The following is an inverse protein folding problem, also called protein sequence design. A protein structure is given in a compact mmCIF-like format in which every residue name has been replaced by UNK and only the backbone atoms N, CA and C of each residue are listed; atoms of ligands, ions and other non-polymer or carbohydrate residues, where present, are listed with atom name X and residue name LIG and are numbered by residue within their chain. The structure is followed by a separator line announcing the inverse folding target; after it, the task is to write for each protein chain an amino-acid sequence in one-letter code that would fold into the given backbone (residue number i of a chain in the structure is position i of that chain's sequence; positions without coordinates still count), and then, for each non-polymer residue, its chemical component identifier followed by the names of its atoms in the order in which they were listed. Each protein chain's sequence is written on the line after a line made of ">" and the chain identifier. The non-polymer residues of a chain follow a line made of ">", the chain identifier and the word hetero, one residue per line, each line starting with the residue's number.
data_IF_582788691965
#
_entry.id   IF_582788691965
#
_cell.length_a   1.000
_cell.length_b   1.000
_cell.length_c   1.000
_cell.angle_alpha   90.00
_cell.angle_beta   90.00
_cell.angle_gamma   90.00
#
_symmetry.space_group_name_H-M   'P 1'
#
loop_
_entity.id
_entity.type
_entity.pdbx_description
1 polymer ?
#
# COMPACT_ATOMS: atom_id res chain seq x y z
N UNK A 1 -14.77 -22.25 16.11
CA UNK A 1 -15.34 -20.58 15.88
C UNK A 1 -14.48 -20.26 14.62
N UNK A 2 -15.05 -18.79 14.02
CA UNK A 2 -14.74 -18.86 12.80
C UNK A 2 -13.84 -17.57 13.63
N UNK A 3 -12.68 -17.64 12.91
CA UNK A 3 -11.63 -17.13 13.46
C UNK A 3 -11.34 -15.49 12.84
N UNK A 4 -11.99 -14.89 12.39
CA UNK A 4 -12.27 -13.46 12.21
C UNK A 4 -10.37 -13.45 11.93
N UNK A 5 -9.64 -13.27 10.79
CA UNK A 5 -8.57 -12.60 10.69
C UNK A 5 -8.94 -11.16 10.60
N UNK A 6 -8.13 -10.09 11.88
CA UNK A 6 -8.16 -8.64 11.80
C UNK A 6 -7.44 -8.83 10.49
N UNK A 7 -7.97 -8.32 9.62
CA UNK A 7 -7.12 -7.14 8.56
C UNK A 7 -7.81 -5.91 8.90
N UNK A 8 -6.56 -4.97 9.49
CA UNK A 8 -6.68 -3.96 9.63
C UNK A 8 -6.39 -2.99 8.77
N UNK A 9 -7.20 -2.17 8.03
CA UNK A 9 -6.38 -1.71 7.19
C UNK A 9 -6.32 -0.01 7.21
N UNK A 10 -5.06 0.18 7.42
CA UNK A 10 -5.10 1.87 7.97
C UNK A 10 -4.59 2.14 5.69
N UNK A 11 -5.16 3.33 5.53
CA UNK A 11 -5.58 3.83 4.16
C UNK A 11 -4.34 4.18 3.60
N UNK A 12 -3.91 3.32 2.99
CA UNK A 12 -2.56 3.39 2.53
C UNK A 12 -2.94 3.63 0.63
N UNK A 13 -3.44 5.14 0.46
CA UNK A 13 -3.89 5.24 -0.95
C UNK A 13 -2.81 5.24 -1.95
N UNK A 14 -1.62 4.32 -1.88
CA UNK A 14 -0.39 4.30 -2.73
C UNK A 14 -0.09 2.86 -2.97
N UNK A 15 -0.78 2.26 -3.62
CA UNK A 15 -0.52 0.29 -3.14
C UNK A 15 0.62 0.77 -4.70
N UNK A 16 1.62 -0.50 -4.95
CA UNK A 16 2.10 -0.53 -6.20
C UNK A 16 2.32 -2.01 -6.17
N UNK A 17 2.31 -2.79 -7.10
CA UNK A 17 2.72 -3.77 -7.25
C UNK A 17 4.67 -3.82 -7.59
N UNK A 18 4.83 -5.05 -6.53
CA UNK A 18 6.16 -5.13 -6.56
C UNK A 18 6.74 -5.65 -8.36
N UNK A 19 6.06 -6.44 -9.15
CA UNK A 19 6.49 -6.57 -10.38
C UNK A 19 6.72 -4.99 -11.45
N UNK A 20 5.66 -4.36 -11.18
CA UNK A 20 5.40 -2.90 -11.68
C UNK A 20 6.60 -1.80 -11.55
N UNK A 21 7.10 -1.75 -10.54
CA UNK A 21 8.37 -1.43 -9.54
C UNK A 21 9.16 -1.96 -9.96
N UNK A 22 9.49 -3.10 -10.22
CA UNK A 22 10.72 -3.71 -10.90
C UNK A 22 11.37 -3.41 -12.22
N UNK A 23 9.88 -4.02 -12.92
CA UNK A 23 9.65 -3.40 -14.55
C UNK A 23 10.17 -2.24 -14.67
N UNK A 24 9.16 -1.16 -14.07
CA UNK A 24 9.96 0.34 -14.60
C UNK A 24 11.17 1.05 -14.09
N UNK A 25 12.14 0.09 -13.42
CA UNK A 25 13.02 0.13 -12.78
C UNK A 25 14.09 -0.04 -14.07
N UNK A 26 14.00 -1.86 -14.21
CA UNK A 26 14.90 -2.18 -15.34
C UNK A 26 14.31 -1.85 -16.30
N UNK A 27 13.54 -1.06 -17.39
CA UNK A 27 13.03 -0.05 -18.59
C UNK A 27 13.89 1.01 -18.33
N UNK A 28 14.13 1.51 -17.22
CA UNK A 28 14.48 2.93 -16.93
C UNK A 28 16.19 3.01 -16.85
N UNK A 29 16.74 1.89 -16.20
CA UNK A 29 18.29 1.39 -16.28
C UNK A 29 18.57 1.02 -17.88
N UNK A 30 17.89 0.63 -18.56
CA UNK A 30 18.14 0.11 -19.76
C UNK A 30 17.80 1.25 -20.75
N UNK A 31 16.91 2.25 -20.75
CA UNK A 31 16.67 3.47 -21.32
C UNK A 31 18.10 5.01 -20.78
N UNK A 32 18.73 4.44 -19.80
CA UNK A 32 19.42 5.79 -18.86
C UNK A 32 20.91 5.30 -19.61
N UNK A 33 21.42 4.67 -20.87
CA UNK A 33 22.75 4.76 -21.70
C UNK A 33 22.61 6.66 -21.92
N UNK A 34 22.05 7.12 -21.99
CA UNK A 34 22.19 8.51 -22.32
C UNK A 34 22.78 9.45 -21.37
N UNK A 35 22.31 9.22 -19.97
CA UNK A 35 23.00 10.76 -19.25
C UNK A 35 22.67 9.74 -17.73
N UNK A 36 23.73 10.38 -17.11
CA UNK A 36 23.98 10.33 -15.69
C UNK A 36 23.56 11.38 -14.72
N UNK A 37 22.33 10.97 -14.50
CA UNK A 37 21.88 11.88 -12.99
C UNK A 37 21.05 10.82 -12.55
N UNK A 38 20.64 11.18 -10.78
CA UNK A 38 19.40 10.60 -10.23
C UNK A 38 18.31 10.18 -10.64
N UNK A 39 18.07 8.99 -11.49
CA UNK A 39 16.45 9.13 -11.87
C UNK A 39 15.73 8.80 -10.71
N UNK A 40 14.60 9.72 -10.56
CA UNK A 40 13.14 9.54 -10.05
C UNK A 40 12.72 9.06 -10.79
N UNK A 41 11.69 8.22 -9.85
CA UNK A 41 10.73 7.41 -10.51
C UNK A 41 9.09 7.39 -9.44
N UNK A 42 8.00 8.06 -9.81
CA UNK A 42 7.17 8.00 -9.09
C UNK A 42 6.37 7.03 -9.61
N UNK A 43 6.58 5.63 -9.05
CA UNK A 43 5.51 4.73 -9.70
C UNK A 43 4.37 4.17 -8.51
N UNK A 44 2.99 4.36 -9.15
CA UNK A 44 1.91 3.98 -8.55
C UNK A 44 1.09 2.69 -9.03
N UNK A 45 0.23 2.43 -8.34
CA UNK A 45 -0.78 1.35 -9.05
C UNK A 45 -1.93 1.71 -9.80
N UNK A 46 -2.30 1.36 -10.47
CA UNK A 46 -3.41 1.37 -11.42
C UNK A 46 -4.35 2.88 -10.99
N UNK A 47 -4.87 2.82 -9.65
CA UNK A 47 -5.64 3.78 -9.26
C UNK A 47 -5.21 3.70 -7.65
N UNK A 48 -5.77 4.53 -7.48
CA UNK A 48 -5.83 4.53 -5.96
C UNK A 48 -7.02 3.86 -5.66
N UNK A 49 -6.33 2.86 -4.02
CA UNK A 49 -7.89 2.27 -3.25
C UNK A 49 -8.16 2.79 -2.05
N UNK A 50 -9.01 2.62 -1.42
CA UNK A 50 -9.74 3.13 0.21
C UNK A 50 -9.57 1.69 1.03
N UNK A 51 -9.91 1.72 2.08
CA UNK A 51 -10.16 0.74 3.30
C UNK A 51 -11.46 -0.32 2.54
N UNK A 52 -12.38 0.65 1.77
CA UNK A 52 -13.27 -0.21 1.04
C UNK A 52 -13.23 -1.18 0.38
N UNK A 53 -12.25 -0.55 -0.87
CA UNK A 53 -12.15 -1.42 -2.12
C UNK A 53 -11.23 -3.00 -1.68
N UNK A 54 -10.37 -2.78 -0.50
CA UNK A 54 -9.94 -3.68 -0.16
C UNK A 54 -10.37 -5.07 0.69
N UNK A 55 -11.67 -4.37 1.54
CA UNK A 55 -12.65 -4.92 2.27
C UNK A 55 -13.01 -5.98 1.26
N UNK A 56 -13.79 -4.90 -0.01
CA UNK A 56 -14.47 -6.03 -0.71
C UNK A 56 -14.09 -6.87 -1.65
N UNK A 57 -12.38 -6.47 -2.13
CA UNK A 57 -11.90 -7.23 -2.98
C UNK A 57 -11.61 -8.61 -1.70
N UNK A 58 -11.25 -8.53 -0.48
CA UNK A 58 -10.34 -9.49 0.07
C UNK A 58 -11.94 -10.43 0.34
N UNK A 59 -13.39 -9.67 0.69
CA UNK A 59 -13.85 -10.82 0.52
C UNK A 59 -14.31 -11.39 -0.18
N UNK A 60 -14.68 -10.96 -1.64
CA UNK A 60 -14.50 -11.73 -3.01
C UNK A 60 -13.58 -12.62 -2.86
N UNK A 61 -12.39 -12.39 -2.68
CA UNK A 61 -11.37 -13.37 -3.18
C UNK A 61 -11.64 -15.01 -2.25
N UNK A 62 -12.17 -14.18 -0.91
CA UNK A 62 -11.80 -15.37 0.06
C UNK A 62 -12.74 -16.47 0.81
N UNK A 63 -14.07 -15.35 0.22
CA UNK A 63 -15.35 -15.96 0.83
C UNK A 63 -15.74 -15.90 2.31
N UNK A 64 -14.62 -14.71 2.76
CA UNK A 64 -14.68 -14.75 4.39
C UNK A 64 -15.34 -13.26 4.37
N UNK A 65 -15.72 -13.19 5.23
CA UNK A 65 -16.22 -11.69 6.05
C UNK A 65 -15.33 -10.47 6.69
N UNK A 66 -14.92 -9.30 5.98
CA UNK A 66 -13.90 -8.94 7.01
C UNK A 66 -14.86 -7.72 7.68
N UNK A 67 -14.39 -6.94 8.82
CA UNK A 67 -14.82 -5.72 9.60
C UNK A 67 -13.52 -4.71 9.09
N UNK A 68 -14.00 -3.53 8.82
CA UNK A 68 -13.38 -2.44 9.18
C UNK A 68 -13.16 -1.57 10.42
N UNK A 69 -12.05 -1.41 10.84
CA UNK A 69 -12.11 -0.51 12.11
C UNK A 69 -11.40 0.53 12.26
N UNK A 70 -12.20 1.44 12.75
CA UNK A 70 -11.74 2.69 12.59
C UNK A 70 -10.24 2.75 13.92
N UNK A 71 -8.87 3.12 13.62
CA UNK A 71 -8.26 3.36 14.99
C UNK A 71 -7.74 4.76 14.98
N UNK A 72 -8.26 5.47 15.71
CA UNK A 72 -7.66 6.85 16.29
C UNK A 72 -5.89 7.09 16.27
N UNK A 73 -6.02 8.44 16.54
CA UNK A 73 -4.06 8.63 15.81
C UNK A 73 -3.70 8.08 17.42
N UNK A 74 -4.19 8.58 18.36
CA UNK A 74 -3.78 8.31 19.72
C UNK A 74 -3.72 6.80 19.89
N UNK A 75 -4.25 6.06 19.45
CA UNK A 75 -4.18 4.72 19.37
C UNK A 75 -3.91 3.40 18.69
N UNK A 76 -3.08 4.77 17.44
CA UNK A 76 -1.96 4.00 16.96
C UNK A 76 -0.94 3.04 17.30
N UNK A 77 -0.26 3.54 18.07
CA UNK A 77 0.60 2.98 18.45
C UNK A 77 0.36 1.61 19.65
N UNK A 78 -0.40 1.66 19.96
CA UNK A 78 -0.89 0.19 20.60
C UNK A 78 -1.45 -0.64 19.49
N UNK A 79 -1.93 0.15 18.75
CA UNK A 79 -2.66 -0.86 17.62
C UNK A 79 -1.30 -1.39 16.77
N UNK A 80 -0.69 -1.04 16.30
CA UNK A 80 0.57 -1.54 16.17
C UNK A 80 1.68 -2.71 16.78
N UNK A 81 1.61 -2.28 17.98
CA UNK A 81 2.18 -3.07 18.80
C UNK A 81 1.32 -4.55 19.02
N UNK A 82 -0.01 -4.32 18.91
CA UNK A 82 -0.41 -5.84 18.65
C UNK A 82 0.16 -6.80 17.18
N UNK A 83 0.23 -5.94 16.39
CA UNK A 83 0.50 -7.06 15.43
C UNK A 83 1.66 -6.97 14.42
N UNK A 84 2.80 -6.43 15.03
CA UNK A 84 3.76 -6.34 14.45
C UNK A 84 5.44 -6.39 15.94
N UNK A 85 6.45 -6.71 16.22
CA UNK A 85 7.26 -6.69 17.28
C UNK A 85 7.17 -5.22 17.80
N UNK A 86 7.40 -4.92 18.90
CA UNK A 86 7.12 -4.14 19.76
C UNK A 86 8.12 -2.72 19.37
N UNK A 87 9.38 -3.12 18.86
CA UNK A 87 10.70 -2.40 18.81
C UNK A 87 10.32 -1.58 16.87
N UNK A 88 8.99 -2.30 16.63
CA UNK A 88 8.94 -1.92 15.27
C UNK A 88 7.58 -0.91 15.34
N UNK A 89 7.15 -1.05 16.37
CA UNK A 89 5.65 -0.59 16.34
C UNK A 89 5.54 1.35 16.19
N UNK A 90 6.70 1.62 16.12
CA UNK A 90 6.83 3.48 16.52
C UNK A 90 6.80 3.60 14.70
N UNK A 91 7.83 2.62 14.32
CA UNK A 91 7.93 3.33 12.81
C UNK A 91 6.76 2.88 11.92
N UNK A 92 6.11 2.18 12.51
CA UNK A 92 5.05 1.89 11.27
C UNK A 92 3.43 2.58 11.93
N UNK A 93 3.86 3.59 13.25
CA UNK A 93 2.94 4.72 13.22
C UNK A 93 3.37 6.03 12.81
N UNK A 94 4.77 6.30 12.39
CA UNK A 94 4.97 7.17 11.57
C UNK A 94 4.85 7.02 10.33
N UNK A 95 4.76 5.51 9.70
CA UNK A 95 5.13 5.76 8.09
C UNK A 95 3.29 5.86 7.70
N UNK A 96 2.42 5.59 8.68
CA UNK A 96 1.08 5.37 8.74
C UNK A 96 0.21 7.26 8.79
N UNK A 97 0.73 7.78 9.92
CA UNK A 97 0.87 9.31 10.23
C UNK A 97 1.18 10.08 8.87
N UNK A 98 2.54 9.88 8.19
CA UNK A 98 3.21 10.16 7.40
C UNK A 98 2.23 10.29 6.01
N UNK A 99 0.95 9.64 5.72
CA UNK A 99 0.25 9.37 4.91
C UNK A 99 -1.04 9.84 4.96
N UNK A 100 -1.22 10.32 6.00
CA UNK A 100 -2.64 10.98 6.43
C UNK A 100 -2.39 12.34 6.19
N UNK A 101 -4.37 12.97 5.61
CA UNK A 101 -4.36 14.12 5.47
C UNK A 101 -3.50 15.13 6.19
N UNK A 102 -2.77 15.98 5.85
CA UNK A 102 -2.02 17.08 6.69
C UNK A 102 -0.36 16.45 7.13
N UNK A 103 -0.42 14.94 6.88
CA UNK A 103 1.04 13.90 6.89
C UNK A 103 1.88 14.63 5.86
N UNK A 104 3.08 14.38 6.44
CA UNK A 104 4.38 14.89 5.65
C UNK A 104 4.53 14.22 4.08
N UNK A 105 4.38 13.38 3.81
CA UNK A 105 4.07 13.12 2.88
C UNK A 105 2.72 13.27 1.85
N UNK A 106 2.02 13.49 2.06
CA UNK A 106 0.33 13.12 2.12
C UNK A 106 -0.04 13.97 0.62
N UNK A 107 1.05 15.51 -0.07
CA UNK A 107 1.11 16.23 -0.96
C UNK A 107 1.43 15.22 -2.13
N UNK A 108 2.49 14.51 -1.86
CA UNK A 108 3.07 13.71 -3.23
C UNK A 108 2.39 12.57 -3.64
N UNK A 109 1.41 11.70 -3.18
CA UNK A 109 0.50 10.98 -3.58
C UNK A 109 -0.74 11.39 -4.78
N UNK A 110 -0.19 12.06 -6.11
CA UNK A 110 -0.87 12.32 -7.16
C UNK A 110 -0.45 11.89 -7.80
N UNK A 111 -1.98 11.65 -8.67
CA UNK A 111 -1.81 10.75 -10.17
C UNK A 111 -1.56 11.56 -11.23
N UNK A 112 -0.20 12.73 -11.33
CA UNK A 112 -0.06 13.40 -12.55
C UNK A 112 0.76 12.95 -13.73
N UNK A 113 1.21 13.80 -14.52
CA UNK A 113 1.38 13.12 -16.24
C UNK A 113 2.97 12.68 -15.86
N UNK A 114 3.66 12.66 -14.80
CA UNK A 114 5.06 12.17 -14.09
C UNK A 114 4.95 10.53 -13.56
N UNK A 115 3.65 10.49 -13.41
CA UNK A 115 3.69 9.38 -12.27
C UNK A 115 3.21 7.89 -13.20
N UNK A 116 4.03 7.01 -13.17
CA UNK A 116 4.03 5.65 -13.86
C UNK A 116 3.17 5.02 -12.88
N UNK A 117 2.21 4.29 -14.11
CA UNK A 117 0.84 3.94 -13.21
C UNK A 117 1.33 2.42 -13.78
N UNK A 118 1.44 1.41 -12.83
CA UNK A 118 1.60 0.49 -12.55
C UNK A 118 0.27 -0.65 -13.37
N UNK A 119 0.11 -1.85 -13.72
CA UNK A 119 -1.22 -2.30 -14.29
C UNK A 119 -1.14 -3.77 -13.30
N UNK A 120 -0.73 -4.11 -12.43
CA UNK A 120 -1.11 -4.39 -11.59
C UNK A 120 -2.32 -4.17 -10.57
N UNK A 121 -3.94 -4.69 -10.70
CA UNK A 121 -4.88 -4.37 -9.92
C UNK A 121 -4.64 -5.36 -8.65
N UNK A 122 -5.09 -4.71 -7.50
CA UNK A 122 -4.88 -5.07 -6.17
C UNK A 122 -6.09 -6.15 -5.95
N UNK A 123 -7.21 -6.69 -6.48
CA UNK A 123 -7.88 -7.82 -6.93
C UNK A 123 -6.52 -9.17 -7.19
N UNK A 124 -5.86 -8.83 -8.42
CA UNK A 124 -4.70 -9.89 -8.91
C UNK A 124 -3.70 -10.36 -8.07
N UNK A 125 -3.04 -8.89 -7.10
CA UNK A 125 -1.50 -9.33 -6.22
C UNK A 125 -2.84 -10.09 -4.88
N UNK A 126 -4.26 -9.80 -4.54
CA UNK A 126 -4.68 -10.82 -3.29
C UNK A 126 -4.66 -12.19 -4.03
N UNK A 127 -5.45 -13.28 -5.26
CA UNK A 127 -5.29 -14.06 -5.75
C UNK A 127 -4.42 -14.98 -5.64
N UNK A 128 -3.32 -13.92 -5.65
CA UNK A 128 -1.40 -14.82 -5.47
C UNK A 128 -1.51 -14.86 -4.05
N UNK A 129 -1.80 -13.84 -3.35
CA UNK A 129 -1.34 -14.26 -1.75
C UNK A 129 -2.44 -15.15 -1.16
N UNK A 130 -3.39 -15.86 -1.62
CA UNK A 130 -4.36 -16.43 -1.21
C UNK A 130 -4.95 -17.77 -1.48
N UNK A 131 -4.11 -17.63 -2.89
CA UNK A 131 -3.89 -19.49 -3.62
C UNK A 131 -2.52 -20.40 -3.16
N UNK A 132 -2.10 -20.18 -2.04
CA UNK A 132 -1.50 -20.72 -1.92
C UNK A 132 -1.93 -21.26 0.04
#
# INVERSE_FOLDING_TARGET
>A
SFEVKRISILTFNFQVGLKDVASNCASSLLAATAKPSPHYLNVFGPRAYGSVDLKETFEEITGKKAELKIVEEDQLLDYWKAIVPEVHAEEFKEMTTAGYPGGVIAKDFVYDEKTIRGEQELVDALRVLYKN
#
